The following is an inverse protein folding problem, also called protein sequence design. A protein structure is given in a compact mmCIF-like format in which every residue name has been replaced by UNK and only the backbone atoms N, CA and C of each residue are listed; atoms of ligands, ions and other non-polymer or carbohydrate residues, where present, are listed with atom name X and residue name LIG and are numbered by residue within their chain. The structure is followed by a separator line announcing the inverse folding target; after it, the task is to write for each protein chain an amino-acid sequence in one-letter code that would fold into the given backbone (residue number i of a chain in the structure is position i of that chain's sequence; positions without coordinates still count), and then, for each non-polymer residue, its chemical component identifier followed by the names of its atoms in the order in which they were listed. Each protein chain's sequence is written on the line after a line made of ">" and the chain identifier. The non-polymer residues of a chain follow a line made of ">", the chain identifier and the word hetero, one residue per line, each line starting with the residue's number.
data_IF_284192808240
#
_entry.id   IF_284192808240
#
_cell.length_a   1.000
_cell.length_b   1.000
_cell.length_c   1.000
_cell.angle_alpha   90.00
_cell.angle_beta   90.00
_cell.angle_gamma   90.00
#
_symmetry.space_group_name_H-M   'P 1'
#
loop_
_entity.id
_entity.type
_entity.pdbx_description
1 polymer ?
#
# COMPACT_ATOMS: atom_id res chain seq x y z
N UNK A 1 -19.76 9.71 -25.23
CA UNK A 1 -18.55 8.92 -25.80
C UNK A 1 -17.77 9.57 -24.26
N UNK A 2 -17.01 8.92 -23.63
CA UNK A 2 -16.56 9.20 -22.13
C UNK A 2 -16.86 8.96 -20.71
N UNK A 3 -16.66 7.65 -20.33
CA UNK A 3 -17.20 7.38 -19.03
C UNK A 3 -15.52 6.51 -19.08
N UNK A 4 -14.88 6.22 -19.97
CA UNK A 4 -13.74 5.02 -19.92
C UNK A 4 -12.84 5.84 -19.37
N UNK A 5 -12.36 7.44 -19.18
CA UNK A 5 -11.16 8.16 -18.62
C UNK A 5 -11.88 8.30 -17.36
N UNK A 6 -12.76 8.38 -16.68
CA UNK A 6 -13.24 8.65 -15.26
C UNK A 6 -12.81 7.57 -14.68
N UNK A 7 -13.67 6.12 -15.41
CA UNK A 7 -12.80 4.57 -14.56
C UNK A 7 -11.17 4.55 -14.22
N UNK A 8 -10.87 4.83 -15.58
CA UNK A 8 -9.08 4.70 -15.90
C UNK A 8 -8.66 5.51 -14.84
N UNK A 9 -9.16 6.95 -14.61
CA UNK A 9 -8.31 7.76 -13.60
C UNK A 9 -8.30 7.51 -11.81
N UNK A 10 -9.68 6.69 -11.92
CA UNK A 10 -10.07 6.43 -10.57
C UNK A 10 -9.23 5.45 -10.09
N UNK A 11 -8.92 4.54 -11.48
CA UNK A 11 -8.05 3.04 -11.14
C UNK A 11 -7.00 3.37 -10.73
N UNK A 12 -6.49 4.54 -11.60
CA UNK A 12 -4.73 4.57 -11.37
C UNK A 12 -4.52 5.55 -10.22
N UNK A 13 -5.82 6.23 -9.61
CA UNK A 13 -5.39 6.79 -7.97
C UNK A 13 -5.80 5.83 -7.17
N UNK A 14 -6.45 4.83 -7.21
CA UNK A 14 -6.71 3.99 -6.25
C UNK A 14 -5.31 3.04 -6.26
N UNK A 15 -4.56 2.67 -7.10
CA UNK A 15 -2.94 1.63 -7.37
C UNK A 15 -1.99 2.81 -6.94
N UNK A 16 -2.18 4.37 -7.11
CA UNK A 16 -1.34 5.60 -6.53
C UNK A 16 -0.99 5.39 -4.97
N UNK A 17 -2.93 5.20 -4.35
CA UNK A 17 -2.34 4.88 -2.86
C UNK A 17 -2.16 3.69 -2.19
N UNK A 18 -2.41 2.94 -2.95
CA UNK A 18 -2.10 1.35 -2.36
C UNK A 18 -0.45 1.31 -2.58
N UNK A 19 0.35 1.76 -3.55
CA UNK A 19 2.08 2.00 -3.73
C UNK A 19 2.08 2.50 -2.57
N UNK A 20 1.74 3.95 -2.56
CA UNK A 20 2.52 4.67 -1.47
C UNK A 20 2.17 4.74 -0.42
N UNK A 21 0.89 3.67 0.68
CA UNK A 21 0.91 3.38 1.29
C UNK A 21 1.73 1.94 2.10
N UNK A 22 1.95 1.01 0.87
CA UNK A 22 3.14 0.27 0.69
C UNK A 22 4.50 0.61 0.80
N UNK A 23 4.38 1.62 0.11
CA UNK A 23 6.22 1.64 0.45
C UNK A 23 6.45 2.66 1.82
N UNK A 24 5.30 3.34 2.38
CA UNK A 24 5.22 4.14 3.74
C UNK A 24 5.25 2.73 4.94
N UNK A 25 4.71 1.91 4.69
CA UNK A 25 4.65 1.15 6.00
C UNK A 25 5.83 0.68 6.00
N UNK A 26 6.63 -0.23 4.68
CA UNK A 26 7.98 -0.65 4.51
C UNK A 26 9.03 0.28 4.74
N UNK A 27 8.89 1.77 4.62
CA UNK A 27 10.12 3.02 4.92
C UNK A 27 9.86 3.22 6.95
N UNK A 28 8.87 2.94 7.51
CA UNK A 28 8.59 3.03 9.03
C UNK A 28 9.50 1.84 9.40
N UNK A 29 9.02 0.60 8.86
CA UNK A 29 9.75 -0.47 9.44
C UNK A 29 11.80 -0.07 8.93
N UNK A 30 12.24 0.29 8.21
CA UNK A 30 12.82 0.49 7.98
C UNK A 30 13.67 1.36 9.05
N UNK A 31 13.18 2.74 8.87
CA UNK A 31 13.96 4.06 9.30
C UNK A 31 13.47 3.57 10.85
N UNK A 32 12.24 3.33 11.40
CA UNK A 32 12.06 3.35 12.79
C UNK A 32 12.22 1.68 13.58
N UNK A 33 12.41 0.80 12.92
CA UNK A 33 12.40 -0.74 13.38
C UNK A 33 10.83 -0.79 13.93
N UNK A 34 9.87 -0.06 13.18
CA UNK A 34 9.21 -1.02 13.75
C UNK A 34 8.60 -2.25 13.35
N UNK A 35 8.05 -3.22 13.58
CA UNK A 35 6.79 -3.99 13.13
C UNK A 35 6.19 -4.18 12.37
N UNK A 36 5.10 -4.70 11.61
CA UNK A 36 4.59 -4.75 10.72
C UNK A 36 3.32 -4.17 10.99
N UNK A 37 2.64 -4.50 12.67
CA UNK A 37 1.42 -4.01 12.94
C UNK A 37 1.14 -3.08 13.05
N UNK A 38 2.83 -2.45 13.75
CA UNK A 38 2.96 -1.35 14.80
C UNK A 38 3.09 0.09 13.26
N UNK A 39 3.65 -0.79 12.52
CA UNK A 39 3.76 0.40 11.18
C UNK A 39 2.72 0.73 10.62
N UNK A 40 1.62 -0.07 10.51
CA UNK A 40 0.45 -0.04 9.54
C UNK A 40 -0.31 0.72 11.14
N UNK A 41 -0.44 0.79 12.41
CA UNK A 41 -1.41 1.30 13.11
C UNK A 41 -0.92 2.46 13.28
N UNK A 42 0.54 3.01 13.01
CA UNK A 42 1.03 4.23 12.55
C UNK A 42 0.48 5.26 12.16
N UNK A 43 0.13 4.61 10.65
CA UNK A 43 0.23 4.99 9.18
C UNK A 43 -2.12 5.09 9.24
N UNK A 44 -2.37 4.54 10.40
CA UNK A 44 -3.79 4.70 10.38
C UNK A 44 -4.92 3.72 9.06
N UNK A 45 -3.88 2.71 9.22
CA UNK A 45 -4.69 2.02 8.27
C UNK A 45 -6.02 1.21 8.51
N UNK A 46 -6.65 0.98 8.11
CA UNK A 46 -8.12 0.04 8.27
C UNK A 46 -7.66 -1.27 8.55
N UNK A 47 -8.34 -1.72 9.26
CA UNK A 47 -8.06 -2.84 9.95
C UNK A 47 -8.56 -3.91 8.93
N UNK A 48 -9.25 -3.62 7.85
CA UNK A 48 -10.14 -4.22 6.62
C UNK A 48 -8.98 -4.18 5.71
N UNK A 49 -7.96 -3.70 5.57
CA UNK A 49 -7.05 -3.38 4.58
C UNK A 49 -5.50 -3.47 5.17
N UNK A 50 -5.42 -4.21 6.35
CA UNK A 50 -4.30 -4.36 7.18
C UNK A 50 -3.91 -5.68 6.26
N UNK A 51 -4.96 -6.76 6.24
CA UNK A 51 -4.36 -8.03 5.82
C UNK A 51 -3.80 -8.18 4.56
N UNK A 52 -4.33 -7.30 3.72
CA UNK A 52 -3.68 -7.21 2.27
C UNK A 52 -2.38 -6.46 2.34
N UNK A 53 -1.90 -5.64 3.36
CA UNK A 53 -0.74 -4.95 3.12
C UNK A 53 0.63 -5.96 4.13
N UNK A 54 -0.19 -6.52 4.62
CA UNK A 54 1.09 -7.66 5.67
C UNK A 54 0.90 -8.79 5.06
N UNK A 55 0.22 -9.39 3.72
CA UNK A 55 0.18 -10.02 2.68
C UNK A 55 1.47 -9.55 1.55
N UNK A 56 1.30 -8.60 1.41
CA UNK A 56 2.34 -7.86 0.40
C UNK A 56 4.02 -7.62 1.23
N UNK A 57 4.01 -7.25 2.24
CA UNK A 57 5.08 -7.24 3.20
C UNK A 57 5.94 -8.57 3.38
N UNK A 58 5.03 -9.78 3.56
CA UNK A 58 5.61 -10.95 3.98
C UNK A 58 6.18 -11.21 2.91
N UNK A 59 5.34 -11.75 1.62
CA UNK A 59 5.63 -11.90 0.40
C UNK A 59 6.60 -11.28 -0.39
N UNK A 60 7.44 -10.33 0.32
CA UNK A 60 8.32 -9.03 -0.49
C UNK A 60 7.66 -8.33 -1.89
N UNK A 61 6.19 -8.74 -2.03
CA UNK A 61 5.79 -8.43 -3.33
C UNK A 61 6.97 -8.61 -4.65
N UNK A 62 7.43 -9.67 -4.88
CA UNK A 62 8.24 -10.08 -5.69
C UNK A 62 9.29 -8.74 -6.78
N UNK A 63 9.74 -8.46 -6.63
CA UNK A 63 10.96 -7.69 -7.52
C UNK A 63 10.27 -6.79 -8.71
N UNK A 64 10.60 -6.01 -8.71
CA UNK A 64 10.18 -4.76 -9.81
C UNK A 64 9.11 -4.97 -11.14
N UNK A 65 7.98 -4.61 -10.36
CA UNK A 65 7.47 -3.87 -11.86
C UNK A 65 6.90 -2.66 -11.95
N UNK A 66 8.07 -1.78 -12.07
CA UNK A 66 7.89 -1.34 -13.49
C UNK A 66 8.44 -2.40 -14.51
#
# INVERSE_FOLDING_TARGET
>A
MCNLSEGVFAHGVEQGVEKTSYQCIRNLMKNSKLSIDEAMNTLEISKDDQPKYKKWIEEGKNRSGF
#
